data_IF_421808324350
#
_entry.id   IF_421808324350
#
_cell.length_a   1.000
_cell.length_b   1.000
_cell.length_c   1.000
_cell.angle_alpha   90.00
_cell.angle_beta   90.00
_cell.angle_gamma   90.00
#
_symmetry.space_group_name_H-M   'P 1'
#
loop_
_entity.id
_entity.type
_entity.pdbx_description
1 polymer ?
#
# COMPACT_ATOMS: atom_id res chain seq x y z
N UNK A 1 24.28 9.32 39.28
CA UNK A 1 23.95 8.47 38.31
C UNK A 1 22.77 8.10 38.65
N UNK A 2 21.63 8.17 37.73
CA UNK A 2 20.39 7.63 37.79
C UNK A 2 20.79 5.92 37.69
N UNK A 3 20.04 5.17 38.18
CA UNK A 3 20.07 3.64 37.99
C UNK A 3 18.79 3.52 36.59
N UNK A 4 19.25 2.99 35.80
CA UNK A 4 18.32 2.40 34.71
C UNK A 4 17.71 1.05 35.65
N UNK A 5 16.63 0.69 36.09
CA UNK A 5 15.58 -0.25 36.46
C UNK A 5 15.02 -0.83 35.37
N UNK A 6 15.59 -2.05 35.31
CA UNK A 6 15.16 -3.06 34.21
C UNK A 6 13.86 -3.07 34.42
N UNK A 7 13.30 -3.67 32.85
CA UNK A 7 11.75 -4.17 33.12
C UNK A 7 11.46 -5.59 33.22
N UNK A 8 10.61 -6.13 34.07
CA UNK A 8 10.13 -6.73 34.64
C UNK A 8 9.26 -7.61 34.05
N UNK A 9 8.72 -8.87 33.89
CA UNK A 9 7.46 -9.45 33.27
C UNK A 9 6.80 -8.74 33.51
N UNK A 10 6.15 -9.07 34.76
CA UNK A 10 5.07 -8.10 35.86
C UNK A 10 4.67 -6.68 35.22
N UNK A 11 5.87 -5.75 35.26
CA UNK A 11 5.94 -4.45 34.58
C UNK A 11 5.28 -4.38 33.22
N UNK A 12 5.82 -5.53 32.64
CA UNK A 12 5.60 -5.42 30.80
C UNK A 12 3.96 -5.70 30.77
N UNK A 13 3.36 -6.73 31.33
CA UNK A 13 2.05 -7.52 31.20
C UNK A 13 1.08 -5.61 31.62
N UNK A 14 1.41 -5.64 33.24
CA UNK A 14 0.65 -4.43 33.63
C UNK A 14 0.37 -2.85 32.88
N UNK A 15 1.56 -2.92 32.01
CA UNK A 15 1.82 -1.42 31.15
C UNK A 15 1.04 -1.86 29.79
N UNK A 16 0.98 -3.30 29.24
CA UNK A 16 -0.49 -3.24 28.22
C UNK A 16 -1.57 -3.18 28.77
N UNK A 17 -1.93 -3.53 29.96
CA UNK A 17 -3.48 -4.04 30.34
C UNK A 17 -3.93 -2.22 30.98
N UNK A 18 -3.01 -1.53 31.10
CA UNK A 18 -2.66 -0.33 31.83
C UNK A 18 -2.80 1.01 30.59
N UNK A 19 -2.15 0.50 29.38
CA UNK A 19 -2.46 1.11 28.08
C UNK A 19 -3.51 1.14 27.43
N UNK A 20 -4.67 -0.47 27.24
CA UNK A 20 -5.70 -0.61 26.95
C UNK A 20 -6.62 -0.20 28.18
N UNK A 21 -6.61 0.00 28.74
CA UNK A 21 -7.75 0.58 29.96
C UNK A 21 -7.66 2.26 29.80
N UNK A 22 -6.34 2.90 29.42
CA UNK A 22 -6.35 4.70 29.41
C UNK A 22 -6.17 4.91 28.35
N UNK A 23 -6.61 4.27 26.98
CA UNK A 23 -6.66 4.60 25.49
C UNK A 23 -7.56 5.32 25.45
N UNK A 24 -7.98 6.43 24.85
CA UNK A 24 -9.56 6.66 24.27
C UNK A 24 -9.01 7.13 22.77
N UNK A 25 -10.11 7.12 22.11
CA UNK A 25 -9.92 7.91 20.74
C UNK A 25 -8.20 7.80 20.50
N UNK A 26 -7.80 6.61 20.21
CA UNK A 26 -6.18 6.19 20.13
C UNK A 26 -5.18 7.05 20.61
N UNK A 27 -5.48 7.62 21.36
CA UNK A 27 -4.94 8.64 22.61
C UNK A 27 -4.71 8.07 24.22
N UNK A 28 -3.36 7.53 24.55
CA UNK A 28 -3.60 7.03 25.57
C UNK A 28 -2.69 8.11 26.76
N UNK A 29 -2.90 7.98 27.97
CA UNK A 29 -3.05 8.95 28.72
C UNK A 29 -1.73 8.60 29.81
N UNK A 30 -0.57 8.94 28.96
CA UNK A 30 0.97 8.18 29.90
C UNK A 30 1.16 8.59 31.22
N UNK A 31 0.54 9.69 31.40
CA UNK A 31 0.37 10.22 33.42
C UNK A 31 0.06 9.21 34.22
N UNK A 32 -1.25 8.87 33.78
CA UNK A 32 -1.94 7.93 34.60
C UNK A 32 -1.59 6.87 34.76
N UNK A 33 -0.93 5.34 33.45
CA UNK A 33 -0.38 4.70 33.10
C UNK A 33 1.15 4.84 33.89
N UNK A 34 2.02 5.88 34.40
CA UNK A 34 3.22 6.26 34.88
C UNK A 34 3.03 6.15 36.12
N UNK A 35 1.89 6.52 36.86
CA UNK A 35 1.52 6.87 38.17
C UNK A 35 1.17 5.05 39.12
N UNK A 36 0.74 4.50 37.96
CA UNK A 36 0.51 2.90 38.37
C UNK A 36 1.31 2.04 37.94
N UNK A 37 2.58 2.70 37.43
CA UNK A 37 3.63 1.14 37.40
C UNK A 37 5.38 2.18 38.15
N UNK A 38 5.23 3.01 38.77
CA UNK A 38 5.80 4.12 39.32
C UNK A 38 7.04 3.75 38.02
N UNK A 39 6.71 4.84 37.14
CA UNK A 39 8.04 4.95 36.10
C UNK A 39 7.98 6.44 35.46
N UNK A 40 8.37 6.82 34.42
CA UNK A 40 7.97 8.18 34.25
C UNK A 40 7.58 7.85 32.98
N UNK A 41 6.27 8.59 32.63
CA UNK A 41 5.61 8.83 31.48
C UNK A 41 6.02 8.76 30.26
N UNK A 42 7.44 8.96 29.59
CA UNK A 42 8.38 8.90 28.95
C UNK A 42 8.68 7.44 29.17
N UNK A 43 9.07 6.43 29.54
CA UNK A 43 9.94 5.04 29.98
C UNK A 43 8.77 4.64 30.00
N UNK A 44 7.29 4.40 29.87
CA UNK A 44 6.32 3.64 29.87
C UNK A 44 6.24 4.48 28.00
N UNK A 45 6.11 5.04 27.47
CA UNK A 45 5.46 5.07 26.26
C UNK A 45 6.99 5.09 25.37
N UNK A 46 8.38 5.20 25.72
CA UNK A 46 9.37 4.79 24.98
C UNK A 46 9.40 3.07 24.73
N UNK A 47 9.02 2.44 26.19
CA UNK A 47 9.14 0.68 26.18
C UNK A 47 7.92 0.71 25.15
N UNK A 48 6.32 1.29 25.74
CA UNK A 48 5.12 0.70 24.69
C UNK A 48 5.37 0.27 23.37
N UNK A 49 6.16 1.32 22.82
CA UNK A 49 6.17 2.04 21.61
C UNK A 49 7.31 1.22 20.88
N UNK A 50 8.02 0.61 21.35
CA UNK A 50 9.46 -0.68 20.91
C UNK A 50 9.12 -2.01 21.44
N UNK A 51 8.75 -2.42 22.18
CA UNK A 51 8.70 -4.05 22.86
C UNK A 51 7.01 -4.44 22.81
N UNK A 52 6.00 -3.78 23.01
CA UNK A 52 4.33 -3.98 22.96
C UNK A 52 4.11 -3.92 21.43
N UNK A 53 4.55 -2.76 20.89
CA UNK A 53 4.11 -2.62 19.67
C UNK A 53 4.58 -3.41 18.53
N UNK A 54 5.65 -4.16 18.79
CA UNK A 54 6.20 -5.08 18.08
C UNK A 54 5.86 -6.34 17.94
N UNK A 55 4.82 -6.61 19.45
CA UNK A 55 4.32 -7.83 19.63
C UNK A 55 2.91 -8.16 19.20
N UNK A 56 2.55 -6.77 18.75
CA UNK A 56 0.84 -6.55 18.23
C UNK A 56 1.09 -6.58 16.97
N UNK A 57 0.54 -7.65 15.82
CA UNK A 57 0.43 -7.47 14.88
C UNK A 57 0.23 -5.86 14.11
N UNK A 58 1.11 -5.44 13.76
CA UNK A 58 0.92 -4.41 12.78
C UNK A 58 -0.31 -3.93 12.34
N UNK A 59 -1.62 -4.31 12.51
CA UNK A 59 -2.79 -3.50 11.44
C UNK A 59 -2.28 -2.34 10.76
N UNK A 60 -0.76 -2.01 10.42
CA UNK A 60 -0.77 -1.08 9.99
C UNK A 60 0.49 -1.10 8.80
N UNK A 61 1.03 -2.65 8.42
CA UNK A 61 1.30 -3.29 6.79
C UNK A 61 0.00 -3.87 5.85
N UNK A 62 -0.82 -3.56 5.61
CA UNK A 62 -1.99 -4.25 4.95
C UNK A 62 -1.17 -4.26 3.33
N UNK A 63 -0.42 -5.34 2.68
CA UNK A 63 -0.01 -5.71 1.56
C UNK A 63 -0.93 -5.02 0.63
N UNK A 64 -0.58 -4.15 -0.08
CA UNK A 64 -1.48 -3.99 -1.24
C UNK A 64 -0.84 -4.85 -2.79
N UNK A 65 -1.83 -5.88 -2.62
CA UNK A 65 -1.34 -6.62 -4.11
C UNK A 65 -1.86 -6.19 -5.08
N UNK A 66 -1.58 -6.47 -5.99
CA UNK A 66 -2.70 -5.81 -7.36
C UNK A 66 -3.77 -6.28 -7.78
N UNK A 67 -4.21 -7.53 -7.21
CA UNK A 67 -5.82 -8.26 -7.03
C UNK A 67 -6.53 -6.94 -5.93
N UNK A 68 -5.51 -6.83 -4.73
CA UNK A 68 -6.63 -6.03 -4.08
C UNK A 68 -6.80 -4.04 -4.39
N UNK A 69 -5.55 -3.98 -5.27
CA UNK A 69 -5.73 -2.46 -5.55
C UNK A 69 -6.58 -2.69 -7.17
N UNK A 70 -6.81 -3.61 -7.89
CA UNK A 70 -7.87 -4.15 -8.86
C UNK A 70 -9.04 -3.99 -8.73
N UNK A 71 -9.79 -4.55 -7.29
CA UNK A 71 -10.85 -4.12 -7.01
C UNK A 71 -11.08 -3.10 -6.24
N UNK A 72 -10.03 -2.01 -5.63
CA UNK A 72 -10.01 -0.83 -4.83
C UNK A 72 -10.35 0.31 -6.37
N UNK A 73 -10.16 0.05 -7.57
CA UNK A 73 -10.03 1.19 -8.79
C UNK A 73 -11.64 0.49 -9.11
N UNK A 74 -11.86 -0.86 -9.26
CA UNK A 74 -13.23 -1.20 -9.72
C UNK A 74 -14.67 -0.59 -8.81
N UNK A 75 -14.48 -0.76 -7.26
CA UNK A 75 -15.28 0.07 -6.25
C UNK A 75 -15.22 1.21 -6.59
N UNK A 76 -14.36 2.31 -6.80
CA UNK A 76 -14.17 3.57 -6.95
C UNK A 76 -14.93 4.10 -8.59
N UNK A 77 -14.82 3.03 -9.16
CA UNK A 77 -15.56 3.29 -10.90
C UNK A 77 -16.88 2.89 -10.70
N UNK A 78 -17.80 2.08 -9.53
CA UNK A 78 -18.81 1.85 -10.19
C UNK A 78 -19.69 2.56 -8.68
N UNK A 79 -19.31 3.01 -7.40
CA UNK A 79 -19.52 3.54 -6.47
C UNK A 79 -19.16 4.92 -6.19
N UNK A 80 -18.28 5.50 -6.76
CA UNK A 80 -17.81 6.94 -7.22
C UNK A 80 -16.54 6.68 -5.97
N UNK A 81 -16.36 8.10 -5.44
CA UNK A 81 -15.11 8.30 -4.36
C UNK A 81 -15.94 7.99 -2.65
N UNK A 82 -16.59 7.64 -2.73
CA UNK A 82 -17.46 7.36 -1.34
C UNK A 82 -16.95 6.17 -0.55
N UNK A 83 -15.76 7.18 0.04
CA UNK A 83 -14.48 6.09 0.68
C UNK A 83 -15.26 4.99 2.05
N UNK A 84 -15.92 5.66 2.78
CA UNK A 84 -16.50 4.72 3.97
C UNK A 84 -17.46 4.02 3.38
N UNK A 85 -18.25 4.25 2.00
CA UNK A 85 -18.99 2.88 1.53
C UNK A 85 -18.45 1.81 0.90
N UNK A 86 -17.40 2.13 0.46
CA UNK A 86 -16.42 1.17 -0.41
C UNK A 86 -15.36 0.15 0.98
N UNK A 87 -15.13 1.24 1.80
CA UNK A 87 -14.78 0.15 3.04
C UNK A 87 -15.72 -0.46 3.75
N UNK A 88 -16.59 -0.15 3.86
CA UNK A 88 -17.78 -1.17 4.81
C UNK A 88 -17.81 -2.36 3.63
N UNK A 89 -18.14 -2.04 2.67
CA UNK A 89 -18.41 -3.34 1.56
C UNK A 89 -17.24 -4.30 1.37
N UNK A 90 -15.96 -3.58 1.28
CA UNK A 90 -15.00 -4.41 0.59
C UNK A 90 -13.85 -4.58 0.85
N UNK A 91 -13.19 -3.37 2.30
CA UNK A 91 -12.42 -3.25 2.65
C UNK A 91 -12.15 -3.18 4.23
N UNK A 92 -12.85 -3.82 5.27
CA UNK A 92 -13.32 -4.04 6.00
C UNK A 92 -11.73 -3.51 6.86
N UNK A 93 -10.43 -3.99 6.91
CA UNK A 93 -9.43 -3.84 7.39
C UNK A 93 -8.70 -2.78 7.05
N UNK A 94 -9.02 -1.94 6.10
CA UNK A 94 -8.40 -0.92 5.29
C UNK A 94 -8.91 0.39 6.33
N UNK A 95 -8.07 1.58 6.67
CA UNK A 95 -9.03 2.73 6.70
C UNK A 95 -9.38 2.98 5.47
N UNK A 96 -10.19 4.16 5.72
CA UNK A 96 -10.74 5.23 4.77
C UNK A 96 -9.70 6.09 4.31
N UNK A 97 -8.95 6.59 5.08
CA UNK A 97 -7.24 7.38 4.43
C UNK A 97 -6.56 6.07 3.73
N UNK A 98 -6.38 5.14 3.91
CA UNK A 98 -5.30 4.06 3.28
C UNK A 98 -5.86 4.01 2.24
N UNK A 99 -7.53 3.57 1.93
CA UNK A 99 -7.82 3.42 0.48
C UNK A 99 -7.92 4.77 -0.41
N UNK A 100 -8.20 6.55 -0.25
CA UNK A 100 -7.91 6.90 -0.28
C UNK A 100 -6.66 6.95 -1.03
N UNK A 101 -5.49 7.49 0.05
CA UNK A 101 -3.88 7.52 -0.47
C UNK A 101 -3.55 6.60 -1.72
N UNK A 102 -3.70 5.68 -1.25
CA UNK A 102 -3.59 4.26 -2.24
C UNK A 102 -4.22 4.74 -3.92
N UNK A 103 -5.46 5.01 -3.85
CA UNK A 103 -5.92 5.80 -5.15
C UNK A 103 -5.60 6.45 -5.46
N UNK A 104 -5.17 7.94 -4.95
CA UNK A 104 -4.31 8.78 -5.49
C UNK A 104 -2.96 8.58 -6.07
N UNK A 105 -1.99 7.71 -5.25
CA UNK A 105 -0.96 7.15 -5.09
C UNK A 105 -0.95 6.44 -6.89
N UNK A 106 -2.18 5.98 -7.17
CA UNK A 106 -1.95 5.26 -8.25
C UNK A 106 -2.73 5.62 -9.70
N UNK A 107 -3.52 6.84 -9.16
CA UNK A 107 -3.61 7.96 -10.19
C UNK A 107 -2.62 9.26 -10.78
N UNK A 108 -2.09 9.06 -9.85
CA UNK A 108 -0.90 9.89 -9.98
C UNK A 108 0.39 9.21 -10.80
N UNK A 109 0.53 8.06 -10.61
CA UNK A 109 1.43 7.21 -11.34
C UNK A 109 0.74 6.65 -12.38
N UNK A 110 -0.39 6.33 -12.45
CA UNK A 110 -0.89 6.63 -13.90
C UNK A 110 -1.02 7.45 -14.88
N UNK A 111 -1.11 8.84 -14.52
CA UNK A 111 -0.94 10.14 -15.59
C UNK A 111 0.07 10.45 -16.17
N UNK A 112 1.67 10.03 -14.87
CA UNK A 112 2.97 10.34 -15.36
C UNK A 112 3.27 9.40 -15.95
N UNK A 113 3.12 8.23 -16.15
CA UNK A 113 3.23 6.90 -17.20
C UNK A 113 2.27 7.25 -18.25
N UNK A 114 1.27 8.09 -18.71
CA UNK A 114 0.11 8.23 -20.07
C UNK A 114 1.31 9.45 -20.44
N UNK A 115 1.66 10.25 -20.14
CA UNK A 115 2.72 11.24 -20.41
C UNK A 115 3.83 10.42 -21.16
N UNK A 116 4.73 9.55 -20.38
CA UNK A 116 5.70 8.75 -20.93
C UNK A 116 5.20 8.10 -21.84
N UNK A 117 4.26 7.08 -22.13
CA UNK A 117 3.74 6.25 -23.13
C UNK A 117 4.07 7.23 -24.59
N UNK A 118 3.31 8.71 -24.15
CA UNK A 118 2.84 9.54 -25.49
C UNK A 118 4.32 9.40 -26.30
N UNK A 119 5.45 10.16 -25.10
CA UNK A 119 6.85 10.49 -25.84
C UNK A 119 7.60 9.40 -26.53
N UNK A 120 7.13 8.01 -25.68
CA UNK A 120 8.03 7.15 -26.55
C UNK A 120 6.65 6.52 -28.26
N UNK A 121 5.43 6.86 -27.63
CA UNK A 121 5.04 6.68 -29.15
C UNK A 121 5.30 7.27 -30.52
N UNK A 122 5.96 8.74 -29.91
CA UNK A 122 6.15 9.85 -30.78
C UNK A 122 7.47 9.93 -31.08
N UNK A 123 8.28 8.80 -31.02
CA UNK A 123 9.60 8.57 -30.91
C UNK A 123 10.68 9.50 -29.99
N UNK A 124 9.89 10.41 -29.13
CA UNK A 124 10.72 11.74 -28.59
C UNK A 124 11.33 11.10 -27.22
N UNK A 125 11.77 9.96 -26.73
CA UNK A 125 12.33 9.28 -25.41
C UNK A 125 13.92 9.85 -25.20
N UNK A 126 14.13 10.20 -24.36
CA UNK A 126 15.24 10.74 -24.01
C UNK A 126 16.03 9.91 -23.47
N UNK A 127 17.15 10.00 -23.33
CA UNK A 127 18.13 9.09 -22.08
C UNK A 127 17.90 9.23 -20.44
N UNK A 128 17.33 10.63 -20.48
CA UNK A 128 17.28 10.42 -18.91
C UNK A 128 16.10 9.89 -18.58
N UNK A 129 15.27 9.83 -18.99
CA UNK A 129 14.10 8.64 -18.88
C UNK A 129 13.79 7.46 -19.23
N UNK A 130 15.16 6.52 -19.98
CA UNK A 130 15.52 5.02 -19.64
C UNK A 130 15.07 4.32 -18.24
N UNK A 131 15.37 5.12 -16.76
CA UNK A 131 15.16 4.26 -15.56
C UNK A 131 13.76 4.79 -15.40
N UNK A 132 13.12 5.21 -16.12
CA UNK A 132 11.31 5.67 -15.70
C UNK A 132 10.64 4.50 -16.83
N UNK A 133 11.28 4.33 -17.76
CA UNK A 133 10.62 3.34 -19.27
C UNK A 133 11.35 2.04 -18.32
N UNK A 134 12.09 1.87 -18.27
CA UNK A 134 12.39 0.25 -17.35
C UNK A 134 11.19 -0.03 -16.15
N UNK A 135 11.29 1.15 -14.95
CA UNK A 135 10.29 1.03 -14.13
C UNK A 135 8.66 0.75 -14.76
N UNK A 136 8.26 1.46 -15.91
CA UNK A 136 7.28 1.19 -16.03
C UNK A 136 6.78 -0.16 -17.08
N UNK A 137 8.10 -1.18 -17.43
CA UNK A 137 7.98 -2.40 -18.71
C UNK A 137 7.89 -3.15 -17.06
N UNK A 138 8.70 -2.86 -16.06
CA UNK A 138 8.62 -3.92 -15.04
C UNK A 138 7.57 -3.84 -14.37
N UNK A 139 6.96 -2.85 -14.32
CA UNK A 139 5.33 -2.37 -13.39
C UNK A 139 4.14 -3.64 -14.48
N UNK A 140 4.38 -3.42 -16.23
CA UNK A 140 3.65 -4.19 -16.61
C UNK A 140 3.66 -5.63 -16.51
N UNK A 141 4.85 -6.10 -17.06
CA UNK A 141 5.38 -7.49 -16.42
C UNK A 141 4.78 -8.07 -15.62
N UNK A 142 5.10 -7.37 -14.33
CA UNK A 142 4.25 -7.65 -13.06
C UNK A 142 2.69 -7.97 -13.08
N UNK A 143 1.79 -6.98 -13.89
CA UNK A 143 0.45 -6.84 -14.08
C UNK A 143 -0.09 -8.40 -14.93
N UNK A 144 1.21 -8.80 -16.24
CA UNK A 144 1.03 -9.40 -16.99
C UNK A 144 0.79 -10.91 -15.64
N UNK A 145 1.71 -10.65 -15.14
CA UNK A 145 2.03 -12.43 -14.79
C UNK A 145 0.82 -12.64 -13.02
N UNK A 146 0.77 -11.28 -13.12
CA UNK A 146 -0.81 -11.02 -12.09
C UNK A 146 -2.18 -11.73 -12.76
N UNK A 147 -2.45 -11.13 -13.72
CA UNK A 147 -3.41 -11.89 -14.12
C UNK A 147 -3.42 -12.87 -14.75
N UNK A 148 -2.41 -13.71 -15.30
CA UNK A 148 -2.33 -15.47 -15.50
C UNK A 148 -2.31 -16.14 -14.42
N UNK A 149 -1.92 -15.57 -12.89
CA UNK A 149 -2.32 -16.57 -11.65
C UNK A 149 -3.43 -15.91 -10.90
N UNK A 150 -4.75 -15.21 -12.04
CA UNK A 150 -5.53 -15.01 -11.09
C UNK A 150 -6.65 -15.91 -11.07
N UNK A 151 -7.25 -17.23 -10.61
CA UNK A 151 -8.40 -17.97 -10.42
C UNK A 151 -9.35 -17.65 -9.50
N UNK A 152 -10.26 -17.40 -10.23
CA UNK A 152 -11.72 -17.35 -10.21
C UNK A 152 -12.31 -15.91 -9.12
N UNK A 153 -13.11 -15.30 -10.31
CA UNK A 153 -14.46 -15.67 -10.03
C UNK A 153 -15.37 -14.82 -11.22
N UNK A 154 -16.38 -15.47 -11.59
CA UNK A 154 -17.22 -14.95 -12.19
C UNK A 154 -16.95 -13.26 -13.28
N UNK A 155 -16.93 -12.89 -12.15
CA UNK A 155 -16.97 -11.12 -12.39
C UNK A 155 -15.76 -10.92 -13.09
N UNK A 156 -14.62 -11.42 -12.86
CA UNK A 156 -13.56 -11.51 -13.80
C UNK A 156 -13.39 -12.05 -15.18
N UNK A 157 -14.10 -13.03 -14.92
CA UNK A 157 -14.29 -14.24 -16.57
C UNK A 157 -14.87 -13.11 -17.06
N UNK A 158 -16.28 -12.02 -16.71
CA UNK A 158 -17.18 -10.87 -17.53
C UNK A 158 -16.46 -10.03 -17.85
N UNK A 159 -15.77 -9.43 -17.20
CA UNK A 159 -14.73 -7.90 -17.07
C UNK A 159 -13.73 -8.48 -17.91
N UNK A 160 -12.92 -9.69 -17.94
CA UNK A 160 -11.98 -10.46 -18.69
C UNK A 160 -12.16 -10.22 -20.62
N UNK A 161 -13.47 -10.76 -20.91
CA UNK A 161 -14.00 -10.68 -21.90
C UNK A 161 -14.50 -8.77 -22.34
N UNK A 162 -14.48 -8.41 -21.44
CA UNK A 162 -14.61 -7.13 -22.02
C UNK A 162 -13.35 -6.36 -22.33
N UNK A 163 -12.10 -6.74 -21.35
CA UNK A 163 -10.99 -6.11 -21.57
C UNK A 163 -9.99 -7.03 -22.20
N UNK A 164 -10.41 -8.19 -22.87
CA UNK A 164 -9.43 -8.61 -24.20
C UNK A 164 -8.81 -7.62 -24.77
N UNK A 165 -9.72 -6.44 -25.62
CA UNK A 165 -9.71 -5.72 -26.56
C UNK A 165 -7.93 -5.06 -25.91
N UNK A 166 -8.01 -4.76 -24.46
CA UNK A 166 -7.10 -4.30 -23.74
C UNK A 166 -5.82 -5.18 -23.53
N UNK A 167 -5.73 -6.29 -23.19
CA UNK A 167 -4.70 -7.29 -23.24
C UNK A 167 -4.19 -7.49 -24.53
N UNK A 168 -4.77 -6.95 -26.17
CA UNK A 168 -4.22 -7.16 -27.12
C UNK A 168 -3.27 -5.78 -26.90
N UNK A 169 -4.03 -4.21 -26.49
CA UNK A 169 -3.16 -3.31 -26.26
C UNK A 169 -1.83 -3.49 -25.48
N UNK A 170 -2.57 -3.99 -24.24
CA UNK A 170 -0.98 -4.31 -23.54
C UNK A 170 -0.33 -5.08 -23.97
N UNK A 171 -0.22 -6.39 -25.20
CA UNK A 171 0.94 -7.14 -25.66
C UNK A 171 1.65 -6.04 -26.29
N UNK A 172 1.01 -5.20 -27.09
CA UNK A 172 1.58 -4.46 -28.05
C UNK A 172 2.29 -3.25 -27.40
N UNK A 173 1.98 -2.58 -26.20
CA UNK A 173 2.28 -1.90 -25.51
C UNK A 173 3.78 -2.55 -24.53
N UNK A 174 3.70 -3.69 -24.30
CA UNK A 174 5.27 -4.38 -23.59
C UNK A 174 6.18 -4.86 -25.03
N UNK A 175 5.79 -5.12 -26.15
CA UNK A 175 6.11 -5.40 -27.07
C UNK A 175 7.26 -4.49 -27.71
N UNK A 176 6.15 -3.04 -27.75
CA UNK A 176 6.55 -1.40 -27.69
C UNK A 176 8.15 -0.66 -26.99
N UNK A 177 7.61 -0.92 -25.49
CA UNK A 177 8.46 -0.95 -24.72
C UNK A 177 9.70 -1.80 -24.70
N UNK A 178 9.82 -2.66 -25.16
CA UNK A 178 10.85 -3.66 -24.86
C UNK A 178 11.53 -3.31 -26.03
N UNK A 179 11.32 -3.03 -27.35
CA UNK A 179 11.87 -2.66 -28.75
C UNK A 179 12.24 -0.79 -27.81
N UNK A 180 11.80 -0.05 -27.59
CA UNK A 180 12.17 1.01 -27.12
C UNK A 180 13.69 0.98 -25.69
N UNK A 181 13.78 -0.22 -24.92
CA UNK A 181 14.50 -0.30 -24.58
C UNK A 181 15.76 -0.52 -25.12
N UNK A 182 15.81 -1.82 -25.76
CA UNK A 182 16.78 -2.19 -26.60
C UNK A 182 17.42 -1.30 -27.85
N UNK A 183 16.98 -0.15 -27.64
CA UNK A 183 17.38 1.30 -28.75
C UNK A 183 18.02 2.23 -28.22
N UNK A 184 17.81 2.52 -26.77
CA UNK A 184 18.37 2.99 -25.94
C UNK A 184 19.50 2.52 -24.80
N UNK A 185 19.66 1.22 -25.16
CA UNK A 185 20.67 0.46 -24.74
C UNK A 185 22.11 0.13 -25.89
N UNK A 186 21.87 0.39 -26.88
CA UNK A 186 22.63 0.38 -27.98
C UNK A 186 23.33 1.53 -29.07
N UNK A 187 22.68 2.74 -28.08
CA UNK A 187 23.44 4.12 -28.39
C UNK A 187 24.52 4.31 -26.43
#
# INVERSE_FOLDING_TARGET
>A
MRQIQKWTETDKQKLADLVDQNTTNNRTNWIQVAQQINRTPNQCKSYYAVAIKQCVPKKCNLIWTSSTLGQLLGCVQIYGKKWSLIKKLQFPDYTTEQLRLKYYAFIKFKNNNEELVKLIQQGNVQVKDHSRVKKLYEHFLKLQNSYENCTSSDFIRKKALENANKDLQLQDLIKFLKTAIQQLTNE
#
